data_IF_515825131600
#
_entry.id   IF_515825131600
#
_cell.length_a   1.000
_cell.length_b   1.000
_cell.length_c   1.000
_cell.angle_alpha   90.00
_cell.angle_beta   90.00
_cell.angle_gamma   90.00
#
_symmetry.space_group_name_H-M   'P 1'
#
loop_
_entity.id
_entity.type
_entity.pdbx_description
1 polymer ?
#
# COMPACT_ATOMS: atom_id res chain seq x y z
N UNK A 1 17.31 -6.64 12.43
CA UNK A 1 16.28 -6.05 11.44
C UNK A 1 15.65 -4.83 11.61
N UNK A 2 14.80 -4.49 12.86
CA UNK A 2 14.54 -3.13 12.67
C UNK A 2 15.24 -1.92 12.14
N UNK A 3 16.17 -2.05 12.90
CA UNK A 3 17.65 -0.80 12.14
C UNK A 3 17.82 -1.01 10.52
N UNK A 4 17.13 -1.98 9.96
CA UNK A 4 16.90 -1.95 8.29
C UNK A 4 15.76 -1.52 7.98
N UNK A 5 14.50 -1.52 8.77
CA UNK A 5 13.17 -1.20 8.82
C UNK A 5 13.62 0.59 8.65
N UNK A 6 14.22 1.08 9.48
CA UNK A 6 13.96 2.65 10.19
C UNK A 6 15.23 2.91 9.03
N UNK A 7 16.41 2.22 8.46
CA UNK A 7 17.09 3.05 7.00
C UNK A 7 16.56 2.70 5.75
N UNK A 8 15.31 1.93 5.45
CA UNK A 8 14.37 2.08 4.39
C UNK A 8 13.76 2.86 4.68
N UNK A 9 13.10 3.32 5.59
CA UNK A 9 12.14 4.54 5.85
C UNK A 9 12.67 5.41 5.56
N UNK A 10 14.30 5.89 6.52
CA UNK A 10 14.99 7.14 6.13
C UNK A 10 15.37 7.74 4.73
N UNK A 11 15.41 6.50 4.04
CA UNK A 11 15.95 6.23 2.30
C UNK A 11 14.62 6.61 1.63
N UNK A 12 13.32 6.42 2.13
CA UNK A 12 12.05 6.77 1.58
C UNK A 12 11.73 8.17 1.92
N UNK A 13 12.04 8.79 3.11
CA UNK A 13 11.51 10.40 3.36
C UNK A 13 12.82 11.10 2.70
N UNK A 14 13.52 11.01 2.54
CA UNK A 14 15.28 11.28 1.29
C UNK A 14 14.76 11.27 -0.34
N UNK A 15 13.72 10.50 -0.85
CA UNK A 15 13.51 10.65 -1.95
C UNK A 15 14.29 9.32 -2.32
N UNK A 16 15.14 8.98 -1.76
CA UNK A 16 15.78 7.83 -2.28
C UNK A 16 15.37 6.23 -2.37
N UNK A 17 14.54 6.89 -3.86
CA UNK A 17 13.56 5.42 -3.94
C UNK A 17 13.97 4.16 -4.06
N UNK A 18 15.20 4.19 -4.75
CA UNK A 18 16.13 2.71 -5.15
C UNK A 18 16.75 2.23 -4.15
N UNK A 19 17.72 3.00 -3.33
CA UNK A 19 17.81 2.65 -2.32
C UNK A 19 17.06 2.23 -1.23
N UNK A 20 15.50 2.63 -0.85
CA UNK A 20 14.74 2.08 -0.21
C UNK A 20 14.44 1.20 -0.65
N UNK A 21 13.61 0.71 -2.10
CA UNK A 21 13.09 -0.57 -2.54
C UNK A 21 14.25 -1.59 -2.41
N UNK A 22 15.78 -1.61 -2.16
CA UNK A 22 16.73 -2.20 -1.73
C UNK A 22 16.55 -2.58 -0.67
N UNK A 23 17.01 -1.89 0.13
CA UNK A 23 17.29 -2.13 1.69
C UNK A 23 15.47 -3.06 2.33
N UNK A 24 14.26 -2.25 1.80
CA UNK A 24 13.20 -2.76 2.12
C UNK A 24 12.41 -3.75 1.49
N UNK A 25 13.23 -4.43 0.58
CA UNK A 25 12.79 -5.87 -0.17
C UNK A 25 13.91 -7.15 0.58
N UNK A 26 15.31 -6.14 1.19
CA UNK A 26 15.70 -7.54 1.67
C UNK A 26 15.38 -7.71 2.84
N UNK A 27 14.63 -6.74 4.04
CA UNK A 27 13.85 -7.01 4.91
C UNK A 27 12.54 -7.89 4.53
N UNK A 28 11.51 -7.61 3.69
CA UNK A 28 10.59 -8.25 3.23
C UNK A 28 11.06 -9.51 2.97
N UNK A 29 11.84 -10.48 2.66
CA UNK A 29 12.35 -11.65 2.34
C UNK A 29 12.81 -12.38 3.58
N UNK A 30 13.24 -11.87 4.42
CA UNK A 30 13.38 -12.54 5.86
C UNK A 30 13.10 -12.19 6.87
N UNK A 31 12.09 -11.37 6.86
CA UNK A 31 11.26 -11.01 7.97
C UNK A 31 9.37 -11.38 7.77
N UNK A 32 9.40 -12.81 7.24
CA UNK A 32 7.88 -13.55 7.21
C UNK A 32 6.67 -12.57 8.33
N UNK A 33 7.03 -12.64 9.55
CA UNK A 33 5.83 -11.72 10.07
C UNK A 33 6.23 -10.76 10.29
N UNK A 34 6.72 -9.59 9.44
CA UNK A 34 6.51 -8.07 9.19
C UNK A 34 6.05 -7.61 8.45
N UNK A 35 5.00 -7.13 8.47
CA UNK A 35 4.21 -6.62 7.79
C UNK A 35 4.21 -5.06 7.39
N UNK A 36 5.19 -4.59 7.80
CA UNK A 36 5.59 -3.11 7.44
C UNK A 36 6.38 -2.59 6.49
N UNK A 37 7.63 -3.81 6.50
CA UNK A 37 8.60 -3.47 5.04
C UNK A 37 7.89 -3.69 3.73
N UNK A 38 7.02 -4.76 3.62
CA UNK A 38 5.91 -4.61 2.24
C UNK A 38 5.32 -3.51 2.31
N UNK A 39 4.27 -2.73 3.09
CA UNK A 39 3.85 -2.09 3.18
C UNK A 39 4.65 -0.41 2.79
N UNK A 40 6.16 -0.43 3.35
CA UNK A 40 7.05 0.63 2.95
C UNK A 40 7.22 0.42 1.39
N UNK A 41 7.36 -0.84 0.77
CA UNK A 41 7.92 -1.26 -0.53
C UNK A 41 6.72 -0.26 -1.68
N UNK A 42 5.64 -0.58 -1.14
CA UNK A 42 4.18 -0.62 -1.31
C UNK A 42 3.94 1.01 -1.96
N UNK A 43 4.51 2.14 -0.74
CA UNK A 43 4.77 3.52 -0.47
C UNK A 43 5.91 3.74 -1.47
N UNK A 44 7.05 3.14 -1.72
CA UNK A 44 8.17 3.55 -2.02
C UNK A 44 7.75 3.58 -3.91
N UNK A 45 7.63 2.40 -4.37
CA UNK A 45 7.14 2.48 -5.34
C UNK A 45 5.64 3.48 -5.97
N UNK A 46 4.75 3.66 -5.13
CA UNK A 46 3.96 4.55 -5.20
C UNK A 46 3.95 5.88 -5.32
N UNK A 47 5.25 6.08 -4.79
CA UNK A 47 6.40 7.66 -5.43
C UNK A 47 6.43 7.24 -6.28
N UNK A 48 6.79 6.23 -6.71
CA UNK A 48 7.89 5.99 -8.38
C UNK A 48 7.02 6.35 -9.04
N UNK A 49 5.90 6.24 -9.17
CA UNK A 49 4.78 6.02 -10.37
C UNK A 49 4.25 4.35 -10.45
N UNK A 50 4.96 3.87 -9.76
CA UNK A 50 4.88 2.47 -10.28
C UNK A 50 3.72 1.51 -9.40
N UNK A 51 2.23 2.16 -10.07
CA UNK A 51 1.59 1.65 -9.60
C UNK A 51 0.96 -0.10 -9.19
N UNK A 52 1.63 -0.62 -10.27
CA UNK A 52 1.29 -2.28 -10.43
C UNK A 52 2.78 -2.45 -9.41
N UNK A 53 3.63 -2.53 -9.06
CA UNK A 53 4.49 -2.98 -7.88
C UNK A 53 4.03 -2.56 -6.62
N UNK A 54 3.37 -1.24 -6.66
CA UNK A 54 2.98 -0.92 -5.61
C UNK A 54 1.30 -1.87 -4.99
N UNK A 55 0.79 -2.00 -5.83
CA UNK A 55 -0.55 -3.06 -5.20
C UNK A 55 0.33 -4.35 -5.10
N UNK A 56 1.04 -5.11 -5.68
CA UNK A 56 1.79 -6.11 -4.85
C UNK A 56 2.27 -5.84 -3.95
N UNK A 57 3.11 -4.94 -3.94
CA UNK A 57 3.66 -4.65 -1.92
C UNK A 57 2.46 -4.65 -1.16
N UNK A 58 1.64 -4.23 -1.13
CA UNK A 58 0.35 -3.74 -0.39
C UNK A 58 -0.51 -4.94 -0.35
N UNK A 59 -0.40 -5.70 -1.47
CA UNK A 59 -1.48 -6.88 -1.21
C UNK A 59 -0.55 -7.85 -0.53
N UNK A 60 0.34 -7.84 -0.54
CA UNK A 60 1.57 -8.74 0.52
C UNK A 60 1.24 -8.34 1.58
N UNK A 61 1.69 -7.02 2.23
CA UNK A 61 1.21 -6.48 3.33
C UNK A 61 -0.01 -7.17 4.08
N UNK A 62 -1.08 -6.91 3.22
CA UNK A 62 -2.38 -7.10 3.62
C UNK A 62 -2.58 -8.87 3.90
N UNK A 63 -1.79 -9.93 3.39
CA UNK A 63 -1.48 -11.53 3.57
C UNK A 63 -0.79 -11.51 4.36
N UNK A 64 0.34 -10.61 4.98
CA UNK A 64 1.27 -11.23 6.23
C UNK A 64 0.45 -10.24 7.92
N UNK A 65 -0.94 -9.94 7.67
CA UNK A 65 -1.65 -9.56 8.58
C UNK A 65 -2.07 -8.09 8.30
N UNK A 66 -1.44 -7.13 8.24
CA UNK A 66 -1.69 -5.61 7.87
C UNK A 66 -2.81 -5.44 7.07
N UNK A 67 -4.01 -5.65 8.36
CA UNK A 67 -5.67 -5.37 7.47
C UNK A 67 -6.05 -4.39 7.96
N UNK A 68 -5.10 -3.27 7.86
CA UNK A 68 -5.59 -1.99 8.42
C UNK A 68 -6.48 -0.99 7.16
N UNK A 69 -7.34 -0.58 7.69
CA UNK A 69 -7.95 0.46 6.55
C UNK A 69 -6.81 1.02 5.75
N UNK A 70 -6.17 1.59 5.69
CA UNK A 70 -4.81 2.40 5.11
C UNK A 70 -4.50 1.23 4.00
N UNK A 71 -4.28 0.26 4.30
CA UNK A 71 -3.79 -0.62 3.73
C UNK A 71 -4.29 -1.06 2.36
N UNK A 72 -5.63 -1.32 3.30
CA UNK A 72 -6.89 -2.07 2.53
C UNK A 72 -7.17 -0.47 1.61
N UNK A 73 -7.38 0.79 1.61
CA UNK A 73 -7.20 1.84 0.53
C UNK A 73 -6.05 1.78 -0.47
N UNK A 74 -4.91 1.24 0.19
CA UNK A 74 -4.24 1.62 -1.14
C UNK A 74 -3.92 0.28 -2.05
N UNK A 75 -4.24 -1.02 -1.43
CA UNK A 75 -4.90 -1.99 -2.50
C UNK A 75 -5.75 -1.32 -3.36
N UNK A 76 -6.74 -0.99 -3.05
CA UNK A 76 -7.73 -0.38 -3.64
C UNK A 76 -7.68 0.68 -4.62
N UNK A 77 -7.24 1.87 -4.14
CA UNK A 77 -6.82 2.47 -4.99
C UNK A 77 -5.88 1.84 -6.14
N UNK A 78 -5.20 1.06 -5.74
CA UNK A 78 -3.71 0.39 -6.58
C UNK A 78 -4.82 -0.07 -7.74
N UNK A 79 -5.23 -1.28 -7.54
CA UNK A 79 -6.16 -2.22 -8.10
C UNK A 79 -7.17 -0.70 -9.24
N UNK A 80 -7.90 0.31 -8.93
CA UNK A 80 -8.35 1.25 -9.64
C UNK A 80 -7.73 1.84 -10.50
N UNK A 81 -6.07 2.14 -10.45
CA UNK A 81 -5.29 2.77 -11.42
C UNK A 81 -4.82 2.04 -12.27
N UNK A 82 -4.97 0.62 -12.18
CA UNK A 82 -4.65 -0.56 -12.90
C UNK A 82 -6.02 -1.40 -14.02
N UNK A 83 -6.89 -0.25 -13.46
CA UNK A 83 -8.17 -0.56 -14.47
C UNK A 83 -9.20 -1.61 -13.79
N UNK A 84 -8.35 -2.68 -12.79
CA UNK A 84 -9.37 -3.20 -12.04
C UNK A 84 -10.12 -2.84 -11.49
N UNK A 85 -11.22 -1.77 -11.53
CA UNK A 85 -12.74 -1.55 -11.13
C UNK A 85 -13.47 -2.46 -10.26
N UNK A 86 -13.96 -3.82 -10.84
CA UNK A 86 -14.27 -4.69 -9.94
C UNK A 86 -13.52 -5.11 -8.52
N UNK A 87 -12.28 -5.33 -8.57
CA UNK A 87 -12.07 -5.67 -6.96
C UNK A 87 -12.10 -4.46 -6.35
N UNK A 88 -11.30 -3.34 -7.41
CA UNK A 88 -11.53 -1.93 -6.17
C UNK A 88 -12.82 -1.45 -5.71
N UNK A 89 -13.29 -1.80 -6.71
CA UNK A 89 -15.04 -1.54 -5.96
C UNK A 89 -15.71 -1.96 -4.42
N UNK A 90 -15.10 -3.47 -4.23
CA UNK A 90 -15.38 -4.30 -3.41
C UNK A 90 -14.99 -4.02 -2.10
N UNK A 91 -13.51 -3.58 -2.49
CA UNK A 91 -12.23 -2.74 -1.02
C UNK A 91 -13.29 -1.31 -0.74
N UNK A 92 -13.44 -0.36 -1.42
CA UNK A 92 -13.84 1.00 -1.20
C UNK A 92 -14.95 0.69 -0.75
N UNK A 93 -16.20 -0.48 -1.00
CA UNK A 93 -17.53 -0.59 -0.28
C UNK A 93 -17.29 -0.99 0.93
N UNK A 94 -16.55 -2.22 1.08
CA UNK A 94 -16.08 -2.12 2.93
C UNK A 94 -15.32 -0.83 3.60
N UNK A 95 -14.01 -0.42 2.72
CA UNK A 95 -14.24 0.81 3.52
C UNK A 95 -14.86 1.81 3.80
N UNK A 96 -16.02 2.32 3.06
CA UNK A 96 -17.59 2.69 3.52
C UNK A 96 -18.24 2.39 4.47
N UNK A 97 -18.31 1.23 4.15
CA UNK A 97 -18.69 0.49 5.08
C UNK A 97 -18.59 0.92 6.86
N UNK A 98 -16.71 0.97 7.10
CA UNK A 98 -16.31 0.25 8.00
C UNK A 98 -15.78 2.13 9.01
N UNK A 99 -16.24 2.84 7.67
CA UNK A 99 -16.12 4.54 8.01
C UNK A 99 -14.37 5.05 8.28
N UNK A 100 -14.01 4.68 7.62
CA UNK A 100 -12.36 5.10 7.63
C UNK A 100 -12.27 6.66 8.13
N UNK A 101 -11.93 7.24 9.23
CA UNK A 101 -11.95 8.45 9.59
C UNK A 101 -11.09 9.53 8.14
N UNK A 102 -11.79 10.41 7.93
CA UNK A 102 -11.18 11.52 7.46
C UNK A 102 -11.15 11.34 5.81
N UNK A 103 -10.16 12.20 4.75
CA UNK A 103 -9.96 12.59 3.99
C UNK A 103 -9.90 11.43 3.31
N UNK A 104 -9.36 10.18 3.35
CA UNK A 104 -9.79 8.92 2.65
C UNK A 104 -10.63 8.41 2.59
N UNK A 105 -11.69 8.88 3.41
CA UNK A 105 -13.41 8.07 3.17
C UNK A 105 -13.82 8.99 1.63
N UNK A 106 -13.70 10.16 1.70
CA UNK A 106 -14.09 11.22 0.94
C UNK A 106 -13.74 10.75 -0.50
N UNK A 107 -12.24 10.34 -0.65
CA UNK A 107 -11.55 10.14 -1.86
C UNK A 107 -12.05 8.14 -2.16
N UNK A 108 -12.13 7.33 -1.37
CA UNK A 108 -12.70 6.08 -1.23
C UNK A 108 -14.09 6.13 -1.92
N UNK A 109 -15.07 6.97 -1.42
CA UNK A 109 -16.58 7.16 -2.15
C UNK A 109 -16.34 8.11 -3.80
N UNK A 110 -15.58 8.95 -3.78
CA UNK A 110 -15.68 9.55 -4.94
C UNK A 110 -14.90 8.39 -6.46
N UNK A 111 -14.01 8.32 -5.95
CA UNK A 111 -13.41 6.60 -6.26
C UNK A 111 -14.35 5.74 -6.86
N UNK A 112 -15.03 5.22 -5.71
CA UNK A 112 -16.41 3.93 -5.71
C UNK A 112 -17.26 4.55 -6.67
N UNK A 113 -17.62 5.84 -6.61
CA UNK A 113 -18.73 6.39 -7.69
C UNK A 113 -18.28 6.27 -9.33
N UNK A 114 -16.63 6.61 -9.54
CA UNK A 114 -16.25 5.87 -10.82
C UNK A 114 -15.61 4.84 -11.32
N UNK A 115 -15.79 3.62 -10.70
CA UNK A 115 -15.95 2.71 -10.44
C UNK A 115 -17.36 1.69 -11.15
N UNK A 116 -18.84 2.66 -11.46
CA UNK A 116 -19.54 2.72 -12.11
C UNK A 116 -19.42 2.31 -13.21
#
# INVERSE_FOLDING_TARGET
MEHLERLGHRYFTRWQLDRAIHVLSFVARQAATRDFAPFMLGETYRRRGDWEEATRWYLESYQRGRTDLLTMFRCAEGMYRQGQKSDARAWFEYLVAHDVPGPRLEQARALLERCR
#
